data_IF_066906880328
#
_entry.id   IF_066906880328
#
_cell.length_a   1.000
_cell.length_b   1.000
_cell.length_c   1.000
_cell.angle_alpha   90.00
_cell.angle_beta   90.00
_cell.angle_gamma   90.00
#
_symmetry.space_group_name_H-M   'P 1'
#
loop_
_entity.id
_entity.type
_entity.pdbx_description
1 polymer ?
#
# COMPACT_ATOMS: atom_id res chain seq x y z
N UNK A 1 24.30 -16.81 14.35
CA UNK A 1 24.38 -15.17 15.35
C UNK A 1 23.79 -14.45 15.39
N UNK A 2 23.47 -13.96 16.52
CA UNK A 2 22.63 -12.40 16.70
C UNK A 2 23.33 -11.77 17.20
N UNK A 3 22.93 -10.28 16.81
CA UNK A 3 23.25 -9.32 17.61
C UNK A 3 22.33 -8.95 18.66
N UNK A 4 22.89 -8.51 19.68
CA UNK A 4 22.20 -8.33 21.29
C UNK A 4 22.30 -6.90 21.51
N UNK A 5 21.20 -6.37 22.04
CA UNK A 5 21.22 -5.05 22.63
C UNK A 5 21.09 -4.95 23.81
N UNK A 6 21.57 -4.01 24.85
CA UNK A 6 21.03 -3.80 26.08
C UNK A 6 20.68 -2.48 26.38
N UNK A 7 19.64 -2.28 27.61
CA UNK A 7 18.77 -0.88 27.88
C UNK A 7 18.12 -0.85 26.94
N UNK A 8 17.28 -1.11 26.32
CA UNK A 8 16.24 -1.31 25.61
C UNK A 8 16.41 -0.35 23.81
N UNK A 9 15.14 -0.72 23.50
CA UNK A 9 15.37 -0.53 21.87
C UNK A 9 15.70 0.66 21.36
N UNK A 10 15.53 1.87 21.72
CA UNK A 10 16.66 3.07 21.70
C UNK A 10 17.52 3.21 21.36
N UNK A 11 17.95 2.11 22.16
CA UNK A 11 19.66 1.63 21.48
C UNK A 11 19.69 0.78 20.74
N UNK A 12 20.35 1.90 19.60
CA UNK A 12 20.09 1.00 18.24
C UNK A 12 21.84 0.69 17.89
N UNK A 13 22.80 0.74 18.69
CA UNK A 13 24.24 0.03 18.32
C UNK A 13 24.17 -1.39 19.47
N UNK A 14 24.90 -2.47 18.68
CA UNK A 14 24.57 -3.65 19.98
C UNK A 14 25.90 -3.98 20.55
N UNK A 15 25.96 -4.74 21.31
CA UNK A 15 27.28 -5.39 22.28
C UNK A 15 28.14 -5.75 21.17
N UNK A 16 29.60 -5.40 21.41
CA UNK A 16 30.62 -5.84 20.48
C UNK A 16 30.61 -6.91 20.21
N UNK A 17 30.44 -7.95 21.11
CA UNK A 17 30.58 -9.94 19.98
C UNK A 17 28.30 -9.95 20.38
N UNK A 18 28.60 -10.50 19.03
CA UNK A 18 27.69 -11.28 18.64
C UNK A 18 27.37 -12.63 19.86
N UNK A 19 25.70 -13.66 19.43
CA UNK A 19 25.87 -14.34 20.88
C UNK A 19 25.57 -15.67 20.12
N UNK A 20 25.66 -16.90 20.17
CA UNK A 20 25.23 -17.76 19.69
C UNK A 20 23.73 -18.37 20.09
N UNK A 21 23.10 -19.66 19.41
CA UNK A 21 21.76 -19.86 19.77
C UNK A 21 22.00 -20.35 21.55
N UNK A 22 22.90 -20.92 21.58
CA UNK A 22 23.08 -21.74 23.02
C UNK A 22 23.09 -21.06 24.06
N UNK A 23 24.24 -19.62 23.68
CA UNK A 23 23.84 -18.37 24.97
C UNK A 23 22.53 -17.65 24.91
N UNK A 24 21.88 -17.22 23.87
CA UNK A 24 20.65 -16.69 23.82
C UNK A 24 19.78 -17.74 24.68
N UNK A 25 19.68 -19.02 24.29
CA UNK A 25 19.04 -20.24 25.21
C UNK A 25 19.00 -19.74 26.40
N UNK A 26 20.28 -19.99 27.09
CA UNK A 26 21.10 -19.44 28.53
C UNK A 26 20.66 -18.55 29.28
N UNK A 27 19.94 -16.93 27.93
CA UNK A 27 19.73 -15.95 28.50
C UNK A 27 18.65 -15.83 28.80
N UNK A 28 17.53 -16.50 27.42
CA UNK A 28 16.36 -16.65 27.92
C UNK A 28 15.94 -17.43 28.90
N UNK A 29 16.64 -18.92 29.69
CA UNK A 29 16.57 -19.52 31.02
C UNK A 29 16.68 -18.55 31.98
N UNK A 30 17.86 -18.36 32.10
CA UNK A 30 18.14 -17.67 33.59
C UNK A 30 18.12 -15.94 32.98
N UNK A 31 17.16 -15.23 32.67
CA UNK A 31 17.15 -13.83 32.12
C UNK A 31 17.52 -13.13 33.62
N UNK A 32 18.61 -12.30 33.42
CA UNK A 32 18.67 -11.11 35.04
C UNK A 32 17.63 -10.52 35.26
N UNK A 33 16.80 -10.24 34.19
CA UNK A 33 15.53 -9.78 34.20
C UNK A 33 13.66 -10.64 34.29
N UNK A 34 14.26 -11.38 35.01
CA UNK A 34 13.05 -12.58 35.13
C UNK A 34 12.16 -11.95 35.93
N UNK A 35 12.34 -11.10 37.04
CA UNK A 35 11.32 -10.35 37.86
C UNK A 35 10.65 -9.57 37.01
N UNK A 36 11.22 -8.53 36.50
CA UNK A 36 10.63 -7.31 35.53
C UNK A 36 9.68 -8.10 34.60
N UNK A 37 9.97 -8.86 34.00
CA UNK A 37 9.69 -9.77 32.85
C UNK A 37 8.14 -10.31 33.06
N UNK A 38 8.01 -10.90 34.76
CA UNK A 38 7.22 -11.49 35.10
C UNK A 38 5.80 -10.49 35.45
N UNK A 39 6.16 -9.46 35.81
CA UNK A 39 5.75 -8.02 36.29
C UNK A 39 4.75 -7.62 34.60
N UNK A 40 5.81 -7.52 33.60
CA UNK A 40 5.23 -7.14 32.73
C UNK A 40 4.00 -7.95 31.89
N UNK A 41 4.12 -9.42 32.46
CA UNK A 41 3.47 -10.67 32.07
C UNK A 41 1.89 -10.30 33.04
N UNK A 42 2.35 -9.96 34.41
CA UNK A 42 0.89 -9.85 34.97
C UNK A 42 0.21 -8.67 34.52
N UNK A 43 0.72 -7.21 34.20
CA UNK A 43 0.09 -6.14 33.95
C UNK A 43 -0.51 -6.65 32.40
N UNK A 44 0.01 -7.23 31.71
CA UNK A 44 -1.45 -7.56 30.40
C UNK A 44 -1.85 -8.56 30.70
N UNK A 45 -2.10 -9.29 31.97
CA UNK A 45 -3.27 -10.02 31.79
C UNK A 45 -3.95 -9.54 33.01
N UNK A 46 -3.49 -8.48 33.46
CA UNK A 46 -4.92 -7.50 34.63
C UNK A 46 -5.11 -6.30 32.89
N UNK A 47 -4.78 -6.31 31.96
CA UNK A 47 -5.51 -5.63 30.68
C UNK A 47 -4.53 -4.16 31.02
N UNK A 48 -4.06 -4.13 31.74
CA UNK A 48 -2.69 -2.69 31.79
C UNK A 48 -1.95 -2.63 30.81
N UNK A 49 -2.36 -1.03 30.04
CA UNK A 49 -1.25 -0.79 28.56
C UNK A 49 0.28 -0.53 29.10
N UNK A 50 0.60 0.29 30.12
CA UNK A 50 1.92 0.28 30.71
C UNK A 50 2.84 -0.32 30.43
N UNK A 51 2.52 -1.55 30.45
CA UNK A 51 3.63 -2.95 30.27
C UNK A 51 3.93 -2.55 28.83
N UNK A 52 3.20 -2.07 27.96
CA UNK A 52 4.20 -1.65 26.32
C UNK A 52 5.32 -1.00 26.68
N UNK A 53 5.26 0.24 27.30
CA UNK A 53 6.55 1.15 27.45
C UNK A 53 7.18 0.30 28.18
N UNK A 54 7.56 -0.19 29.36
CA UNK A 54 8.15 -0.75 29.76
C UNK A 54 9.19 -1.79 29.12
N UNK A 55 8.70 -2.63 28.38
CA UNK A 55 8.27 -4.18 27.72
C UNK A 55 9.91 -3.24 26.49
N UNK A 56 9.79 -1.80 26.13
CA UNK A 56 10.57 -1.16 25.63
C UNK A 56 12.00 -1.01 26.06
N UNK A 57 12.10 -1.07 27.20
CA UNK A 57 13.34 -1.05 28.33
C UNK A 57 13.99 -2.12 28.09
N UNK A 58 13.09 -3.50 27.80
CA UNK A 58 14.13 -5.01 27.46
C UNK A 58 15.37 -5.17 26.57
N UNK A 59 16.07 -5.91 27.56
CA UNK A 59 17.09 -6.06 26.47
C UNK A 59 16.55 -6.96 24.89
N UNK A 60 17.36 -6.81 24.03
CA UNK A 60 16.32 -7.43 22.72
C UNK A 60 17.76 -7.49 21.66
N UNK A 61 17.27 -8.95 20.68
CA UNK A 61 18.10 -9.56 19.64
C UNK A 61 17.48 -8.60 18.26
N UNK A 62 18.58 -9.29 16.93
CA UNK A 62 17.53 -9.14 15.87
C UNK A 62 18.02 -10.67 15.77
N UNK A 63 16.92 -11.20 14.90
CA UNK A 63 16.72 -12.73 15.39
C UNK A 63 17.71 -13.18 14.11
N UNK A 64 17.04 -12.45 12.72
CA UNK A 64 17.11 -12.59 11.56
C UNK A 64 18.76 -12.22 10.84
N UNK A 65 18.99 -11.55 11.29
CA UNK A 65 20.41 -11.02 10.98
C UNK A 65 21.59 -10.98 12.14
N UNK A 66 22.96 -10.50 12.09
CA UNK A 66 23.80 -9.41 12.83
C UNK A 66 24.27 -8.32 11.89
N UNK A 67 24.18 -7.32 12.85
CA UNK A 67 24.42 -6.17 12.67
C UNK A 67 24.97 -5.28 12.84
N UNK A 68 26.04 -4.36 12.77
CA UNK A 68 26.59 -3.11 13.54
C UNK A 68 25.74 -1.61 14.28
N UNK A 69 24.33 -1.82 13.50
CA UNK A 69 23.23 -0.97 13.82
C UNK A 69 21.92 -1.45 13.14
N UNK A 70 21.00 -1.46 14.12
CA UNK A 70 19.67 -1.68 13.83
C UNK A 70 19.35 -1.14 12.58
N UNK A 71 19.80 0.09 12.45
CA UNK A 71 18.61 1.01 11.28
C UNK A 71 19.48 -0.04 9.54
N UNK A 72 18.15 -0.80 9.04
CA UNK A 72 18.72 -1.23 7.57
C UNK A 72 17.93 -0.50 7.06
N UNK A 73 17.51 0.62 6.19
CA UNK A 73 17.18 1.35 5.38
C UNK A 73 17.47 0.88 4.01
N UNK A 74 16.77 1.04 3.21
CA UNK A 74 17.38 0.33 1.69
C UNK A 74 18.19 1.42 1.35
N UNK A 75 19.50 0.95 0.76
CA UNK A 75 20.54 1.97 -0.30
C UNK A 75 21.77 1.88 0.98
N UNK A 76 22.63 3.15 0.83
CA UNK A 76 23.66 2.75 1.47
C UNK A 76 23.71 2.71 3.82
N UNK A 77 23.16 2.73 3.95
CA UNK A 77 22.41 2.41 5.46
C UNK A 77 22.46 0.88 5.53
N UNK A 78 22.13 0.06 4.85
CA UNK A 78 21.68 -1.40 4.37
C UNK A 78 23.30 -1.76 4.66
N UNK A 79 24.03 -1.33 3.38
CA UNK A 79 25.42 -2.04 3.04
C UNK A 79 26.71 -1.60 4.40
N UNK A 80 26.24 -0.77 5.15
CA UNK A 80 27.10 0.27 5.88
C UNK A 80 26.55 -0.99 7.48
N UNK A 81 25.66 -0.87 7.94
CA UNK A 81 24.96 -1.94 8.64
C UNK A 81 24.66 -3.13 9.14
N UNK A 82 24.75 -3.68 7.61
CA UNK A 82 24.23 -5.13 7.88
C UNK A 82 26.06 -6.22 7.80
N UNK A 83 25.75 -7.17 8.44
CA UNK A 83 26.76 -7.92 8.42
C UNK A 83 26.91 -9.37 7.46
N UNK A 84 25.91 -10.34 8.19
CA UNK A 84 25.62 -10.98 7.57
C UNK A 84 23.85 -11.66 8.00
N UNK A 85 23.37 -12.81 7.62
CA UNK A 85 22.04 -13.33 8.37
C UNK A 85 22.66 -14.19 9.12
N UNK A 86 21.55 -14.57 10.19
CA UNK A 86 22.18 -15.01 11.60
C UNK A 86 22.04 -17.02 10.92
N UNK A 87 21.10 -16.91 10.07
CA UNK A 87 20.73 -18.62 9.64
C UNK A 87 19.57 -18.91 9.85
N UNK A 88 18.77 -17.71 10.58
CA UNK A 88 17.77 -18.33 11.79
C UNK A 88 16.49 -17.61 11.12
N UNK A 89 15.49 -18.17 10.79
CA UNK A 89 14.11 -17.28 10.71
C UNK A 89 13.24 -17.23 11.62
N UNK A 90 13.11 -15.96 12.10
CA UNK A 90 11.63 -15.73 13.18
C UNK A 90 10.53 -16.00 13.21
N UNK A 91 9.79 -15.82 13.91
CA UNK A 91 8.00 -16.06 13.92
C UNK A 91 7.68 -15.89 14.89
N UNK A 92 6.67 -14.64 15.07
CA UNK A 92 6.06 -14.33 16.51
C UNK A 92 5.01 -15.03 16.67
N UNK A 93 4.45 -15.71 17.23
CA UNK A 93 2.95 -15.75 17.20
C UNK A 93 2.12 -15.46 18.71
N UNK A 94 0.86 -14.47 18.44
CA UNK A 94 -0.01 -13.97 19.33
C UNK A 94 -1.01 -14.97 19.60
N UNK A 95 -1.21 -15.34 21.11
CA UNK A 95 -1.96 -16.13 21.84
C UNK A 95 -2.38 -16.23 23.07
N UNK A 96 -3.95 -16.06 23.41
CA UNK A 96 -4.37 -16.06 24.51
C UNK A 96 -3.83 -16.68 26.08
N UNK A 97 -3.29 -18.26 25.57
CA UNK A 97 -2.82 -18.66 26.54
C UNK A 97 -1.41 -19.32 25.98
N UNK A 98 -0.37 -18.62 26.20
CA UNK A 98 1.15 -19.20 25.49
C UNK A 98 2.05 -20.76 26.07
N UNK A 99 1.67 -20.52 27.07
CA UNK A 99 2.29 -21.66 27.85
C UNK A 99 1.67 -22.92 27.57
N UNK A 100 0.19 -23.35 27.15
CA UNK A 100 -0.42 -24.59 26.46
C UNK A 100 -0.05 -24.63 24.95
N UNK A 101 0.15 -23.82 24.57
CA UNK A 101 -0.09 -23.28 22.98
C UNK A 101 1.78 -23.98 22.78
N UNK A 102 2.63 -23.38 23.86
CA UNK A 102 4.09 -23.58 23.37
C UNK A 102 3.64 -24.81 23.69
N UNK A 103 3.36 -26.01 24.92
CA UNK A 103 3.76 -27.25 25.11
C UNK A 103 2.96 -27.85 23.54
N UNK A 104 1.52 -27.77 23.17
CA UNK A 104 1.24 -28.23 21.82
C UNK A 104 2.15 -27.67 20.70
N UNK A 105 2.36 -26.93 20.20
CA UNK A 105 3.27 -26.20 19.39
C UNK A 105 4.65 -27.11 19.26
N UNK A 106 5.46 -27.60 20.38
CA UNK A 106 6.40 -28.08 20.65
C UNK A 106 6.09 -29.72 20.37
N UNK A 107 4.83 -30.32 20.96
CA UNK A 107 4.67 -31.42 20.53
C UNK A 107 4.73 -31.72 18.64
N UNK A 108 4.24 -30.92 18.62
CA UNK A 108 4.04 -31.03 16.87
C UNK A 108 5.05 -30.62 15.88
N UNK A 109 6.26 -29.21 16.17
CA UNK A 109 6.72 -29.08 15.66
C UNK A 109 8.88 -28.92 15.90
N UNK A 110 8.79 -29.60 17.31
CA UNK A 110 9.41 -29.86 17.81
C UNK A 110 10.92 -30.32 16.87
N UNK A 111 10.45 -31.25 15.62
CA UNK A 111 11.52 -31.53 14.44
C UNK A 111 11.51 -30.55 13.58
N UNK A 112 10.99 -29.62 13.12
CA UNK A 112 12.02 -28.30 12.49
C UNK A 112 12.04 -27.42 13.37
N UNK A 113 12.13 -26.74 14.02
CA UNK A 113 12.37 -25.61 14.89
C UNK A 113 13.57 -25.64 15.91
N UNK A 114 13.93 -24.63 15.98
CA UNK A 114 15.41 -24.80 16.48
C UNK A 114 15.49 -24.18 18.31
N UNK A 115 14.18 -23.11 18.09
CA UNK A 115 13.79 -22.29 19.69
C UNK A 115 12.65 -22.20 20.11
N UNK A 116 11.75 -22.19 20.72
CA UNK A 116 10.78 -22.08 20.80
C UNK A 116 10.34 -21.65 22.71
N UNK A 117 10.02 -20.33 22.97
CA UNK A 117 9.93 -19.59 24.18
C UNK A 117 8.76 -18.70 24.47
N UNK A 118 7.82 -18.84 25.63
CA UNK A 118 6.88 -17.56 25.50
C UNK A 118 7.95 -16.89 25.34
N UNK A 119 6.95 -15.57 25.06
CA UNK A 119 7.07 -13.84 24.12
C UNK A 119 7.45 -13.21 25.61
N UNK A 120 8.21 -12.04 25.87
CA UNK A 120 8.58 -11.51 26.79
C UNK A 120 7.54 -10.65 27.55
N UNK A 121 5.93 -10.18 26.62
CA UNK A 121 4.97 -9.71 26.98
C UNK A 121 4.17 -10.71 27.61
N UNK A 122 4.58 -12.32 27.41
CA UNK A 122 3.11 -13.56 27.51
C UNK A 122 2.09 -13.34 26.93
N UNK A 123 1.89 -12.99 26.13
CA UNK A 123 0.76 -12.91 25.02
C UNK A 123 1.16 -13.76 23.89
N UNK A 124 2.33 -14.60 23.50
CA UNK A 124 2.48 -15.59 22.25
C UNK A 124 3.44 -16.18 23.13
N UNK A 125 3.80 -16.89 21.40
CA UNK A 125 5.52 -17.48 21.75
C UNK A 125 6.33 -16.97 20.53
N UNK A 126 8.09 -17.16 20.73
CA UNK A 126 8.94 -16.69 19.89
C UNK A 126 9.46 -17.74 19.01
N UNK A 127 9.55 -17.92 17.91
CA UNK A 127 9.83 -19.79 17.66
C UNK A 127 11.28 -18.91 16.51
N UNK A 128 12.31 -19.68 16.62
CA UNK A 128 13.16 -19.86 15.35
C UNK A 128 13.47 -20.83 14.78
N UNK A 129 13.30 -20.81 13.68
CA UNK A 129 13.78 -21.79 12.31
C UNK A 129 15.03 -21.69 11.60
N UNK A 130 16.44 -22.30 12.27
CA UNK A 130 17.15 -22.67 11.53
C UNK A 130 17.14 -23.20 9.97
N UNK A 131 17.10 -23.01 9.17
CA UNK A 131 17.51 -23.12 6.97
C UNK A 131 18.99 -23.09 6.70
N UNK A 132 18.63 -24.51 5.71
CA UNK A 132 20.03 -25.25 5.27
C UNK A 132 20.62 -24.14 4.11
N UNK A 133 19.80 -22.98 3.60
CA UNK A 133 20.12 -22.40 2.48
C UNK A 133 20.62 -21.24 2.81
N UNK A 134 21.49 -20.47 2.22
CA UNK A 134 22.08 -19.01 2.33
C UNK A 134 21.36 -18.07 2.21
N UNK A 135 20.60 -17.43 3.17
CA UNK A 135 19.72 -16.58 3.15
C UNK A 135 20.10 -14.88 2.48
N UNK A 136 19.56 -14.62 1.87
CA UNK A 136 20.07 -12.78 1.06
C UNK A 136 18.93 -11.82 0.77
N UNK A 137 19.50 -10.52 0.75
CA UNK A 137 17.68 -9.97 1.06
C UNK A 137 16.79 -10.06 0.09
N UNK A 138 16.84 -10.82 -1.20
CA UNK A 138 16.42 -11.26 -1.92
C UNK A 138 15.48 -12.32 -1.77
N UNK A 139 15.97 -13.11 -1.15
CA UNK A 139 15.29 -14.79 -0.89
C UNK A 139 14.15 -14.92 0.79
N UNK A 140 14.83 -14.03 1.72
CA UNK A 140 14.48 -13.68 2.60
C UNK A 140 13.02 -13.72 3.24
N UNK A 141 12.36 -12.87 2.37
CA UNK A 141 10.90 -13.04 2.37
C UNK A 141 10.26 -14.41 1.97
N UNK A 142 10.96 -14.72 0.72
CA UNK A 142 10.17 -16.05 -0.17
C UNK A 142 10.40 -17.28 1.08
N UNK A 143 11.25 -17.30 2.02
CA UNK A 143 11.84 -18.20 2.94
C UNK A 143 10.74 -18.24 3.99
N UNK A 144 10.58 -16.88 4.26
CA UNK A 144 9.60 -16.62 5.71
C UNK A 144 8.23 -17.39 5.47
N UNK A 145 7.57 -16.61 4.01
CA UNK A 145 6.72 -17.25 3.38
C UNK A 145 6.77 -18.70 2.90
N UNK A 146 7.59 -19.20 2.63
CA UNK A 146 7.32 -20.80 2.66
C UNK A 146 7.26 -21.48 3.66
N UNK A 147 7.99 -21.24 4.80
CA UNK A 147 7.57 -21.75 6.13
C UNK A 147 6.29 -21.74 6.70
N UNK A 148 5.91 -20.56 6.30
CA UNK A 148 4.94 -20.04 7.17
C UNK A 148 3.67 -20.52 6.62
N UNK A 149 3.59 -20.98 5.46
CA UNK A 149 3.04 -21.25 4.67
C UNK A 149 2.49 -23.04 4.41
N UNK A 150 4.02 -23.81 4.18
CA UNK A 150 4.16 -25.15 4.16
C UNK A 150 3.76 -25.91 6.02
N UNK A 151 4.49 -25.09 6.39
CA UNK A 151 4.67 -25.64 7.84
C UNK A 151 3.82 -25.29 8.73
N UNK A 152 3.34 -23.87 9.03
CA UNK A 152 2.76 -23.31 9.77
C UNK A 152 1.20 -22.39 9.06
N UNK A 153 0.95 -23.47 8.03
CA UNK A 153 -0.49 -22.84 7.82
C UNK A 153 -1.79 -22.82 8.17
N UNK A 154 -2.09 -23.89 9.57
CA UNK A 154 -2.57 -24.39 10.01
C UNK A 154 -2.84 -23.20 11.78
N UNK A 155 -1.99 -22.17 11.25
CA UNK A 155 -1.78 -21.34 12.67
C UNK A 155 -1.08 -19.76 11.86
N UNK A 156 -1.85 -19.45 10.82
CA UNK A 156 -1.80 -18.70 9.56
C UNK A 156 -2.44 -17.07 10.51
N UNK A 157 -3.38 -17.98 10.80
CA UNK A 157 -4.41 -16.37 11.77
C UNK A 157 -3.77 -15.49 12.58
N UNK A 158 -3.11 -16.39 13.69
CA UNK A 158 -2.04 -16.11 14.94
C UNK A 158 -0.96 -15.93 14.80
N UNK A 159 -0.18 -15.72 13.62
CA UNK A 159 1.36 -15.52 12.69
C UNK A 159 1.05 -13.94 12.80
N UNK A 160 2.33 -13.34 13.82
CA UNK A 160 2.75 -11.56 13.23
C UNK A 160 3.24 -11.71 12.15
N UNK A 161 2.83 -11.28 10.78
CA UNK A 161 3.00 -11.16 9.70
C UNK A 161 4.40 -9.92 9.40
N UNK A 162 4.48 -8.95 10.39
CA UNK A 162 5.65 -7.71 10.70
C UNK A 162 6.99 -8.80 10.50
N UNK A 163 7.01 -10.49 11.26
CA UNK A 163 8.05 -11.13 11.39
C UNK A 163 9.07 -11.02 10.20
N UNK A 164 8.13 -10.84 8.61
CA UNK A 164 8.93 -10.57 7.56
C UNK A 164 10.03 -9.78 7.34
N UNK A 165 10.80 -9.00 8.27
CA UNK A 165 11.25 -7.68 8.32
C UNK A 165 12.66 -8.44 8.70
N UNK A 166 13.99 -7.87 8.04
CA UNK A 166 15.11 -8.66 8.23
C UNK A 166 15.79 -8.10 9.37
N UNK A 167 15.11 -7.07 9.85
CA UNK A 167 16.21 -5.97 10.86
C UNK A 167 15.05 -6.27 12.10
N UNK A 168 14.31 -7.17 12.21
CA UNK A 168 12.87 -7.34 13.62
C UNK A 168 13.97 -7.14 14.77
N UNK A 169 13.36 -6.87 15.61
CA UNK A 169 13.81 -7.01 17.07
C UNK A 169 12.86 -7.91 17.87
N UNK A 170 13.61 -8.75 18.22
CA UNK A 170 12.79 -9.65 19.43
C UNK A 170 13.76 -9.09 21.36
N UNK A 171 12.90 -9.01 21.59
CA UNK A 171 13.29 -8.75 23.23
C UNK A 171 13.53 -10.37 23.73
N UNK A 172 14.39 -10.11 24.60
CA UNK A 172 14.80 -11.17 25.34
C UNK A 172 13.59 -11.68 26.69
N UNK A 173 13.41 -12.75 26.66
CA UNK A 173 12.41 -13.31 27.21
C UNK A 173 12.89 -13.99 28.94
N UNK A 174 12.20 -14.30 29.66
CA UNK A 174 12.39 -14.98 30.55
C UNK A 174 11.43 -16.54 30.47
N UNK A 175 12.04 -17.67 30.46
CA UNK A 175 11.69 -18.67 30.20
C UNK A 175 12.44 -19.87 30.20
N UNK A 176 12.27 -21.11 31.71
CA UNK A 176 12.97 -21.92 32.52
C UNK A 176 12.63 -22.89 31.24
N UNK A 177 11.27 -23.00 30.57
CA UNK A 177 11.04 -24.09 29.75
C UNK A 177 10.93 -23.85 28.48
N UNK A 178 12.35 -22.75 28.30
CA UNK A 178 12.59 -22.73 26.73
C UNK A 178 13.22 -24.19 25.99
N UNK A 179 12.72 -24.52 24.89
CA UNK A 179 12.76 -25.72 24.35
C UNK A 179 13.92 -24.84 23.29
N UNK A 180 14.89 -25.35 23.25
CA UNK A 180 16.04 -25.97 22.08
C UNK A 180 16.58 -26.72 21.69
N UNK A 181 16.39 -26.65 20.09
CA UNK A 181 17.16 -27.94 19.22
C UNK A 181 18.43 -27.39 18.41
N UNK A 182 19.57 -27.99 18.65
CA UNK A 182 20.77 -27.62 18.25
C UNK A 182 21.26 -28.15 16.23
N UNK A 183 20.43 -29.05 16.23
CA UNK A 183 20.71 -30.09 15.27
C UNK A 183 19.49 -29.89 14.69
N UNK A 184 18.59 -28.85 14.60
CA UNK A 184 17.48 -29.35 13.86
C UNK A 184 17.54 -27.97 12.47
N UNK A 185 18.02 -28.49 11.24
CA UNK A 185 17.85 -27.31 10.00
C UNK A 185 16.76 -28.17 9.30
N UNK A 186 15.62 -26.88 8.85
CA UNK A 186 15.13 -27.36 7.96
C UNK A 186 15.41 -27.19 6.49
N UNK A 187 15.44 -28.46 5.52
CA UNK A 187 15.78 -28.73 4.56
C UNK A 187 14.69 -28.42 3.39
N UNK A 188 15.18 -26.89 2.76
CA UNK A 188 14.04 -26.26 1.79
C UNK A 188 15.43 -26.28 0.51
N UNK A 189 14.32 -26.48 -0.77
CA UNK A 189 14.71 -26.63 -1.78
C UNK A 189 14.98 -25.18 -2.71
N UNK A 190 15.48 -24.93 -3.15
CA UNK A 190 15.58 -23.92 -3.92
C UNK A 190 14.25 -23.72 -4.61
N UNK A 191 14.34 -24.91 -4.83
CA UNK A 191 12.51 -25.14 -6.18
C UNK A 191 11.41 -24.97 -5.63
N UNK A 192 11.24 -25.25 -4.24
CA UNK A 192 10.02 -24.89 -3.43
C UNK A 192 10.09 -23.40 -3.65
N UNK A 193 11.45 -22.44 -2.96
CA UNK A 193 10.86 -21.18 -3.08
C UNK A 193 10.64 -20.58 -4.76
N UNK A 194 10.05 -21.00 -5.48
CA UNK A 194 9.73 -20.54 -7.14
C UNK A 194 8.58 -19.62 -6.52
N UNK A 195 7.60 -20.47 -6.22
CA UNK A 195 5.85 -20.18 -5.51
C UNK A 195 5.80 -19.53 -4.69
N UNK A 196 7.20 -18.86 -3.82
CA UNK A 196 6.84 -17.96 -2.98
C UNK A 196 7.66 -16.69 -3.68
N UNK A 197 8.54 -16.81 -4.38
CA UNK A 197 9.50 -16.36 -4.90
C UNK A 197 8.65 -15.21 -6.68
N UNK A 198 7.47 -15.74 -6.39
CA UNK A 198 6.16 -14.72 -7.33
C UNK A 198 5.37 -13.79 -6.20
N UNK A 199 5.81 -13.56 -5.34
CA UNK A 199 5.10 -12.46 -4.87
C UNK A 199 6.11 -11.61 -6.23
N UNK A 200 4.97 -11.39 -7.44
CA UNK A 200 5.17 -9.89 -7.69
C UNK A 200 5.19 -9.02 -6.16
N UNK A 201 5.86 -7.70 -6.06
CA UNK A 201 5.89 -6.88 -4.64
C UNK A 201 4.20 -6.53 -4.92
N UNK A 202 3.45 -6.96 -4.35
CA UNK A 202 2.19 -7.01 -3.94
C UNK A 202 2.94 -5.71 -2.92
N UNK A 203 3.66 -4.64 -2.93
CA UNK A 203 3.33 -2.99 -2.30
C UNK A 203 2.19 -3.40 -1.59
N UNK A 204 2.26 -3.34 -0.53
CA UNK A 204 1.30 -2.61 0.05
C UNK A 204 1.35 -0.89 -0.26
N UNK A 205 -0.38 -0.57 -0.98
CA UNK A 205 -0.39 0.08 -1.77
C UNK A 205 0.10 1.49 -1.47
N UNK A 206 1.23 1.25 -2.56
CA UNK A 206 1.87 3.01 -2.61
C UNK A 206 1.68 2.81 -4.52
N UNK A 207 1.00 2.85 -4.74
CA UNK A 207 0.37 3.26 -6.23
C UNK A 207 1.64 4.46 -7.06
N UNK A 208 2.71 3.52 -7.33
CA UNK A 208 3.10 4.17 -8.34
C UNK A 208 3.73 3.23 -9.06
N UNK A 209 2.97 2.96 -10.16
CA UNK A 209 3.87 2.35 -11.68
C UNK A 209 5.09 2.74 -11.63
N UNK A 210 6.07 2.00 -12.05
CA UNK A 210 7.55 2.04 -12.48
C UNK A 210 7.62 0.12 -12.84
N UNK A 211 8.45 0.00 -13.95
CA UNK A 211 8.87 -1.47 -14.67
C UNK A 211 10.23 -1.43 -13.94
N UNK A 212 10.27 -2.82 -13.85
CA UNK A 212 11.43 -3.37 -13.43
C UNK A 212 13.25 -3.58 -14.39
N UNK A 213 13.82 -2.43 -14.45
CA UNK A 213 15.09 -2.81 -14.77
C UNK A 213 15.62 -2.21 -14.13
N UNK A 214 17.58 -2.70 -13.71
CA UNK A 214 18.71 -2.36 -12.98
C UNK A 214 18.81 -1.29 -13.79
N UNK A 215 19.40 0.01 -13.60
CA UNK A 215 20.03 1.20 -13.79
C UNK A 215 21.27 1.45 -13.18
N UNK A 216 22.54 1.21 -13.70
CA UNK A 216 23.56 2.04 -13.18
C UNK A 216 23.59 3.48 -13.73
N UNK A 217 23.46 4.09 -12.38
CA UNK A 217 23.64 5.89 -12.79
C UNK A 217 24.70 6.26 -13.07
N UNK A 218 24.35 6.72 -14.44
CA UNK A 218 25.04 7.58 -14.95
C UNK A 218 24.38 9.00 -14.91
N UNK A 219 24.24 10.23 -14.18
CA UNK A 219 23.73 11.78 -14.56
C UNK A 219 24.58 12.42 -15.53
N UNK A 220 24.07 12.19 -17.10
CA UNK A 220 23.90 13.24 -17.76
C UNK A 220 22.32 13.54 -17.94
N UNK A 221 22.28 14.60 -17.64
CA UNK A 221 20.77 15.21 -18.01
C UNK A 221 20.79 15.47 -19.40
N UNK A 222 19.68 14.68 -20.21
CA UNK A 222 19.44 15.06 -21.54
C UNK A 222 18.60 15.72 -21.75
N UNK A 223 17.76 16.00 -21.01
CA UNK A 223 16.48 17.28 -21.78
C UNK A 223 17.17 18.13 -20.96
N UNK A 224 16.62 19.44 -22.31
CA UNK A 224 16.34 21.28 -21.32
C UNK A 224 14.64 21.42 -21.38
N UNK A 225 14.24 21.88 -20.34
CA UNK A 225 13.09 21.67 -19.83
C UNK A 225 13.18 23.09 -19.46
N UNK A 226 12.05 23.93 -19.90
CA UNK A 226 12.13 25.62 -19.87
C UNK A 226 11.11 25.61 -18.60
N UNK A 227 10.93 26.21 -17.58
CA UNK A 227 9.70 26.48 -16.91
C UNK A 227 8.70 28.00 -17.70
N UNK A 228 7.71 26.75 -18.26
CA UNK A 228 6.52 27.61 -18.61
C UNK A 228 5.36 29.02 -17.69
N UNK A 229 5.07 30.10 -18.43
CA UNK A 229 3.99 30.48 -17.51
C UNK A 229 3.06 29.64 -17.25
N UNK A 230 2.46 30.28 -15.98
CA UNK A 230 1.35 29.43 -15.44
C UNK A 230 -0.14 29.44 -16.51
N UNK A 231 -0.59 30.41 -17.41
CA UNK A 231 -1.42 30.02 -17.95
C UNK A 231 -1.22 28.67 -19.40
N UNK A 232 -0.06 28.94 -19.62
CA UNK A 232 0.66 27.42 -20.57
C UNK A 232 0.41 26.18 -20.48
N UNK A 233 0.37 25.70 -18.97
CA UNK A 233 -0.13 24.73 -18.18
C UNK A 233 -1.64 24.22 -18.17
N UNK A 234 -1.85 24.97 -18.75
CA UNK A 234 -3.52 24.63 -18.56
C UNK A 234 -4.10 24.00 -19.96
N UNK A 235 -3.12 23.73 -21.17
CA UNK A 235 -2.95 22.63 -22.02
C UNK A 235 -2.94 21.67 -21.55
N UNK A 236 -2.56 21.28 -20.28
CA UNK A 236 -2.05 19.43 -19.60
C UNK A 236 -3.48 18.58 -19.41
N UNK A 237 -3.76 17.57 -19.93
CA UNK A 237 -5.20 16.78 -19.47
C UNK A 237 -4.77 16.30 -18.21
N UNK A 238 -5.97 16.74 -17.70
CA UNK A 238 -5.90 15.87 -15.86
C UNK A 238 -6.62 14.54 -16.16
N UNK A 239 -7.50 14.64 -16.98
CA UNK A 239 -8.10 13.27 -17.34
C UNK A 239 -8.39 12.33 -18.67
N UNK A 240 -8.96 11.30 -18.89
CA UNK A 240 -8.82 10.75 -20.26
C UNK A 240 -9.80 11.66 -21.04
N UNK A 241 -9.53 12.00 -22.26
CA UNK A 241 -10.86 12.78 -22.62
C UNK A 241 -12.21 11.78 -23.21
N UNK A 242 -13.10 12.23 -23.35
CA UNK A 242 -14.34 11.88 -23.42
C UNK A 242 -15.16 12.64 -24.12
N UNK A 243 -15.85 11.76 -25.56
CA UNK A 243 -16.63 12.77 -26.55
C UNK A 243 -17.95 11.85 -26.06
N UNK A 244 -19.07 12.37 -25.58
CA UNK A 244 -20.51 12.29 -25.31
C UNK A 244 -20.53 12.00 -26.12
N UNK A 245 -21.69 10.60 -26.43
CA UNK A 245 -23.13 10.61 -27.50
C UNK A 245 -24.35 11.11 -27.09
N UNK A 246 -24.02 10.40 -26.07
CA UNK A 246 -25.48 11.02 -25.10
C UNK A 246 -25.50 12.37 -24.31
N UNK A 247 -27.33 12.96 -24.33
CA UNK A 247 -27.12 13.92 -23.65
C UNK A 247 -27.09 14.04 -22.31
N UNK A 248 -26.80 12.81 -20.98
CA UNK A 248 -26.61 12.87 -20.00
C UNK A 248 -25.56 11.85 -19.67
N UNK A 249 -26.22 10.39 -19.88
CA UNK A 249 -24.59 9.26 -19.40
C UNK A 249 -24.50 8.46 -21.32
N UNK A 250 -23.35 7.99 -21.15
CA UNK A 250 -23.01 7.34 -22.04
C UNK A 250 -22.35 6.14 -21.85
N UNK A 251 -22.71 4.80 -22.39
CA UNK A 251 -22.10 3.79 -21.68
C UNK A 251 -20.86 3.35 -22.70
N UNK A 252 -19.71 3.30 -22.70
CA UNK A 252 -18.87 2.88 -23.49
C UNK A 252 -17.77 2.64 -22.20
N UNK A 253 -17.06 1.49 -22.43
CA UNK A 253 -15.99 0.43 -21.44
C UNK A 253 -15.03 0.78 -22.58
N UNK A 254 -13.89 2.01 -21.29
CA UNK A 254 -12.91 2.40 -21.77
C UNK A 254 -11.75 2.27 -20.42
N UNK A 255 -10.41 2.44 -20.90
CA UNK A 255 -9.50 2.39 -19.67
C UNK A 255 -9.13 3.81 -19.55
N UNK A 256 -10.08 4.58 -18.32
CA UNK A 256 -9.68 5.70 -17.60
C UNK A 256 -8.89 5.78 -16.68
N UNK A 257 -8.11 7.14 -16.53
CA UNK A 257 -7.55 7.83 -16.26
C UNK A 257 -7.71 9.26 -15.57
N UNK A 258 -7.68 9.34 -14.09
CA UNK A 258 -7.85 11.04 -13.92
C UNK A 258 -7.13 11.00 -13.00
N UNK A 259 -6.78 12.44 -12.52
CA UNK A 259 -5.47 12.66 -11.99
C UNK A 259 -6.61 13.73 -10.33
N UNK A 260 -6.17 12.89 -10.04
CA UNK A 260 -7.05 13.66 -8.29
C UNK A 260 -5.79 14.40 -7.64
N UNK A 261 -6.19 15.57 -7.12
CA UNK A 261 -5.17 16.75 -6.19
C UNK A 261 -5.81 16.69 -5.02
N UNK A 262 -4.88 16.65 -3.86
CA UNK A 262 -5.33 16.74 -2.51
C UNK A 262 -5.22 18.19 -2.51
N UNK A 263 -5.77 19.16 -1.72
CA UNK A 263 -6.14 20.27 -0.71
C UNK A 263 -4.81 20.71 -0.99
N UNK A 264 -3.55 19.78 0.24
CA UNK A 264 -2.41 20.21 0.24
C UNK A 264 -1.60 18.53 0.24
N UNK A 265 0.03 18.87 0.16
CA UNK A 265 0.97 17.88 0.01
C UNK A 265 1.50 18.16 1.32
N UNK A 266 1.13 17.38 1.88
CA UNK A 266 2.36 17.21 3.11
C UNK A 266 3.88 16.49 2.77
N UNK A 267 4.51 16.71 3.84
CA UNK A 267 6.07 16.37 3.54
C UNK A 267 6.23 14.94 3.12
N UNK A 268 5.95 14.44 4.03
CA UNK A 268 6.05 12.38 3.84
C UNK A 268 5.61 11.59 2.89
N UNK A 269 4.65 12.24 2.20
CA UNK A 269 4.06 11.90 1.15
C UNK A 269 4.49 12.64 -0.37
N UNK A 270 5.14 13.59 -0.19
CA UNK A 270 5.80 14.24 -1.39
C UNK A 270 6.45 13.70 -2.64
N UNK A 271 7.51 12.77 -2.19
CA UNK A 271 7.90 12.09 -3.23
C UNK A 271 6.96 10.80 -4.08
N UNK A 272 6.17 10.23 -2.63
CA UNK A 272 4.76 9.72 -3.06
C UNK A 272 4.38 9.81 -4.51
N UNK A 273 3.55 11.12 -4.20
CA UNK A 273 2.50 11.77 -4.49
C UNK A 273 3.02 12.11 -6.18
N UNK A 274 4.18 12.84 -6.22
CA UNK A 274 4.96 13.81 -7.41
C UNK A 274 5.33 12.37 -8.80
N UNK A 275 5.79 11.10 -7.35
CA UNK A 275 5.98 10.33 -8.66
C UNK A 275 5.01 9.61 -9.54
N UNK A 276 3.96 9.33 -8.60
CA UNK A 276 2.31 8.67 -9.13
C UNK A 276 2.01 9.92 -10.34
N UNK A 277 2.37 10.83 -9.88
CA UNK A 277 1.31 12.35 -11.02
C UNK A 277 2.13 12.53 -12.02
N UNK A 278 3.75 12.51 -12.06
CA UNK A 278 4.06 12.12 -13.23
C UNK A 278 3.65 11.25 -14.16
N UNK A 279 3.62 9.89 -13.55
CA UNK A 279 3.28 8.56 -14.60
C UNK A 279 1.76 8.82 -15.44
N UNK A 280 0.99 9.48 -14.69
CA UNK A 280 -0.75 10.00 -14.71
C UNK A 280 -0.08 11.14 -15.81
N UNK A 281 0.37 12.10 -15.84
CA UNK A 281 0.65 13.15 -16.41
C UNK A 281 1.07 12.53 -17.76
N UNK A 282 2.06 11.91 -18.37
CA UNK A 282 2.96 11.48 -18.96
C UNK A 282 2.02 10.42 -19.99
N UNK A 283 1.68 9.59 -19.41
CA UNK A 283 0.02 8.53 -19.69
C UNK A 283 -1.20 9.62 -20.51
N UNK A 284 -1.53 10.42 -19.70
CA UNK A 284 -2.82 11.15 -20.16
C UNK A 284 -1.99 12.44 -21.47
N UNK A 285 -0.54 12.34 -21.61
CA UNK A 285 -0.06 13.72 -22.35
C UNK A 285 1.18 13.47 -23.05
N UNK A 286 0.61 12.29 -24.08
CA UNK A 286 2.02 10.96 -24.25
C UNK A 286 3.09 12.15 -25.34
N UNK A 287 2.22 12.84 -26.15
CA UNK A 287 2.77 13.44 -27.03
C UNK A 287 3.10 15.11 -26.80
N UNK A 288 3.15 15.84 -25.54
CA UNK A 288 3.66 16.88 -25.04
C UNK A 288 4.70 17.00 -24.58
N UNK A 289 5.30 18.00 -24.78
CA UNK A 289 6.55 18.98 -24.28
C UNK A 289 6.67 18.54 -23.00
N UNK A 290 7.95 17.89 -22.07
CA UNK A 290 8.20 17.71 -20.71
C UNK A 290 7.83 18.88 -19.81
N UNK A 291 8.34 20.19 -20.79
CA UNK A 291 8.76 21.65 -20.22
C UNK A 291 7.03 21.37 -19.32
N UNK A 292 5.58 21.32 -19.98
CA UNK A 292 4.74 21.53 -19.64
C UNK A 292 4.53 20.12 -18.04
N UNK A 293 4.84 19.35 -18.39
CA UNK A 293 4.57 18.33 -17.25
C UNK A 293 5.06 19.15 -16.12
N UNK A 294 6.48 19.33 -16.02
CA UNK A 294 7.42 19.95 -15.35
C UNK A 294 6.94 21.03 -14.51
N UNK A 295 6.53 21.98 -15.66
CA UNK A 295 5.89 23.59 -15.27
C UNK A 295 4.67 23.07 -14.33
N UNK A 296 3.93 22.48 -14.67
CA UNK A 296 2.61 21.89 -13.84
C UNK A 296 3.29 21.43 -12.15
N UNK A 297 4.29 20.39 -12.35
CA UNK A 297 4.48 19.85 -11.45
C UNK A 297 5.62 21.04 -10.25
N UNK A 298 6.02 22.06 -10.62
CA UNK A 298 7.05 22.64 -10.18
C UNK A 298 5.81 23.75 -9.76
N UNK A 299 4.26 24.18 -9.93
CA UNK A 299 3.43 25.26 -9.58
C UNK A 299 2.86 24.79 -8.68
N UNK A 300 1.99 23.34 -8.65
CA UNK A 300 2.04 22.32 -7.95
C UNK A 300 2.69 22.04 -6.67
N UNK A 301 3.83 22.13 -6.73
CA UNK A 301 4.46 22.43 -5.49
C UNK A 301 4.87 23.21 -4.45
N UNK A 302 5.19 24.51 -5.53
CA UNK A 302 4.83 25.59 -4.93
C UNK A 302 3.96 26.21 -3.93
N UNK A 303 2.71 25.59 -4.45
CA UNK A 303 1.27 26.25 -3.95
C UNK A 303 0.87 25.89 -2.85
N UNK A 304 0.96 24.14 -3.07
CA UNK A 304 0.35 22.75 -2.75
C UNK A 304 0.84 22.49 -1.56
N UNK A 305 2.61 22.54 -1.58
CA UNK A 305 3.25 21.48 -0.63
C UNK A 305 3.85 22.73 0.81
N UNK A 306 3.25 21.78 1.84
CA UNK A 306 3.32 22.44 3.05
C UNK A 306 4.94 21.22 3.77
N UNK A 307 5.99 21.83 4.07
CA UNK A 307 6.42 22.83 3.14
C UNK A 307 6.46 22.18 1.36
N UNK A 308 7.31 23.09 1.03
CA UNK A 308 7.18 22.70 -0.69
C UNK A 308 8.75 22.35 -0.67
N UNK A 309 9.11 20.92 -1.87
CA UNK A 309 10.31 20.49 -1.87
C UNK A 309 11.59 21.37 -2.30
N UNK A 310 12.22 21.08 -2.21
CA UNK A 310 13.40 21.73 -2.70
C UNK A 310 13.77 21.72 -4.18
N UNK A 311 13.57 22.93 -5.03
CA UNK A 311 13.88 22.66 -6.70
C UNK A 311 14.59 21.84 -7.19
N UNK A 312 15.83 21.34 -6.54
CA UNK A 312 17.56 21.01 -7.21
C UNK A 312 16.36 19.32 -6.99
N UNK A 313 15.85 18.56 -5.53
CA UNK A 313 15.19 18.08 -5.54
C UNK A 313 13.91 17.08 -6.41
N UNK A 314 13.24 18.42 -6.69
CA UNK A 314 12.00 18.29 -7.68
C UNK A 314 12.40 17.82 -8.61
N UNK A 315 13.09 18.59 -9.51
CA UNK A 315 13.73 18.35 -10.79
C UNK A 315 14.32 16.83 -11.03
N UNK A 316 15.57 16.15 -9.71
CA UNK A 316 15.86 15.51 -9.96
C UNK A 316 14.97 14.18 -9.98
N UNK A 317 13.85 14.06 -8.98
CA UNK A 317 12.43 13.27 -9.16
C UNK A 317 11.93 13.47 -10.61
N UNK A 318 11.79 14.47 -10.91
CA UNK A 318 11.54 14.47 -12.49
C UNK A 318 11.93 14.06 -13.10
N UNK A 319 13.60 14.13 -13.38
CA UNK A 319 13.82 13.69 -14.69
C UNK A 319 13.97 11.99 -14.22
N UNK A 320 14.47 11.81 -13.03
CA UNK A 320 13.90 10.14 -12.58
C UNK A 320 13.11 9.38 -13.32
N UNK A 321 11.76 9.84 -12.99
CA UNK A 321 10.64 9.61 -13.51
C UNK A 321 10.06 9.37 -14.78
N UNK A 322 10.57 10.76 -15.27
CA UNK A 322 10.24 10.78 -16.81
C UNK A 322 10.36 9.12 -17.41
N UNK A 323 12.62 9.30 -17.48
CA UNK A 323 13.02 8.91 -18.28
C UNK A 323 12.96 7.20 -17.89
N UNK A 324 12.13 6.87 -17.02
CA UNK A 324 11.59 5.47 -16.63
C UNK A 324 10.24 5.54 -17.46
N UNK A 325 9.68 6.41 -18.17
CA UNK A 325 8.37 6.40 -18.82
C UNK A 325 8.88 6.13 -20.13
N UNK A 326 10.20 6.75 -20.76
CA UNK A 326 10.47 6.37 -21.85
C UNK A 326 11.05 5.16 -22.12
N UNK A 327 11.36 4.37 -21.02
CA UNK A 327 12.27 3.14 -21.25
C UNK A 327 11.22 1.98 -22.27
N UNK A 328 12.31 1.34 -23.04
CA UNK A 328 11.55 0.66 -23.75
C UNK A 328 10.37 -0.59 -22.88
N UNK A 329 9.28 -0.85 -23.02
CA UNK A 329 8.19 -2.04 -22.27
C UNK A 329 7.76 -1.40 -21.29
N UNK A 330 8.37 -0.23 -20.60
CA UNK A 330 7.50 0.59 -19.99
C UNK A 330 5.83 0.66 -20.76
N UNK A 331 5.44 0.14 -18.96
CA UNK A 331 3.42 0.10 -19.10
C UNK A 331 3.40 0.71 -18.52
N UNK A 332 1.85 0.90 -18.62
CA UNK A 332 1.09 2.30 -17.26
C UNK A 332 -0.12 1.47 -17.08
N UNK A 333 -0.09 0.39 -15.69
CA UNK A 333 -0.65 0.03 -14.78
C UNK A 333 -1.77 0.58 -14.05
N UNK A 334 -1.88 1.90 -13.96
CA UNK A 334 -2.56 3.07 -12.99
C UNK A 334 -4.34 3.38 -13.55
N UNK A 335 -4.54 2.89 -14.81
CA UNK A 335 -6.16 3.35 -15.49
C UNK A 335 -6.84 2.14 -14.85
N UNK A 336 -8.52 2.70 -15.07
CA UNK A 336 -9.40 1.61 -14.76
C UNK A 336 -10.51 1.59 -15.59
N UNK A 337 -10.64 0.09 -15.99
CA UNK A 337 -12.20 0.37 -16.98
C UNK A 337 -13.56 1.05 -16.02
N UNK A 338 -13.65 1.88 -17.29
CA UNK A 338 -14.37 3.04 -16.60
C UNK A 338 -15.87 2.71 -17.50
N UNK A 339 -16.86 2.26 -17.04
CA UNK A 339 -17.83 2.12 -17.88
C UNK A 339 -18.75 2.99 -18.27
N UNK A 340 -19.36 4.27 -17.91
CA UNK A 340 -19.99 5.47 -17.12
C UNK A 340 -19.81 6.34 -17.46
N UNK A 341 -19.86 7.18 -18.81
CA UNK A 341 -19.46 8.50 -18.77
C UNK A 341 -20.54 9.58 -18.69
N UNK A 342 -20.27 10.41 -18.17
CA UNK A 342 -21.28 11.86 -17.93
C UNK A 342 -20.98 12.66 -18.73
N UNK A 343 -22.01 13.11 -19.13
CA UNK A 343 -21.80 14.75 -20.72
C UNK A 343 -21.52 15.38 -19.85
N UNK A 344 -20.46 16.41 -19.98
CA UNK A 344 -20.05 17.79 -19.26
C UNK A 344 -20.76 18.61 -19.73
N UNK A 345 -21.65 18.71 -20.94
CA UNK A 345 -22.75 19.46 -20.71
C UNK A 345 -23.63 19.92 -20.30
N UNK A 346 -24.10 18.76 -19.49
CA UNK A 346 -25.46 18.15 -18.63
C UNK A 346 -25.10 18.80 -17.27
N UNK A 347 -26.40 19.83 -17.26
CA UNK A 347 -27.17 20.67 -15.82
C UNK A 347 -27.44 19.51 -15.27
N UNK A 348 -26.92 19.10 -14.25
CA UNK A 348 -27.28 18.42 -12.95
C UNK A 348 -26.62 18.35 -11.80
N UNK A 349 -27.21 18.19 -10.58
CA UNK A 349 -26.66 18.18 -9.22
C UNK A 349 -25.52 16.98 -9.23
N UNK A 350 -24.83 17.54 -8.31
CA UNK A 350 -23.55 16.69 -7.37
C UNK A 350 -24.36 15.06 -7.16
N UNK A 351 -25.64 15.25 -6.60
CA UNK A 351 -26.77 13.86 -5.84
C UNK A 351 -26.97 13.25 -7.23
N UNK A 352 -27.50 13.86 -8.48
CA UNK A 352 -28.29 13.52 -9.81
C UNK A 352 -27.12 12.71 -10.39
N UNK A 353 -25.84 13.02 -10.76
CA UNK A 353 -24.68 12.44 -11.13
C UNK A 353 -24.28 11.37 -10.07
N UNK A 354 -23.83 11.47 -9.54
CA UNK A 354 -23.88 10.47 -8.17
C UNK A 354 -24.87 9.52 -8.16
N UNK A 355 -26.40 9.42 -8.41
CA UNK A 355 -27.31 8.43 -8.29
C UNK A 355 -27.22 8.08 -9.63
N UNK A 356 -27.00 8.78 -10.84
CA UNK A 356 -27.11 7.67 -12.04
C UNK A 356 -26.26 6.39 -12.00
N UNK A 357 -24.89 7.34 -11.99
CA UNK A 357 -23.90 6.65 -11.53
C UNK A 357 -23.99 5.25 -11.03
N UNK A 358 -24.44 5.63 -9.72
CA UNK A 358 -24.63 4.19 -8.88
C UNK A 358 -25.54 3.24 -9.60
N UNK A 359 -26.99 3.94 -10.40
CA UNK A 359 -27.72 2.91 -10.50
C UNK A 359 -26.91 2.14 -11.29
N UNK A 360 -26.29 2.61 -12.50
CA UNK A 360 -25.82 1.98 -13.31
C UNK A 360 -23.95 1.37 -12.81
N UNK A 361 -23.85 1.55 -11.93
CA UNK A 361 -22.39 0.66 -11.81
C UNK A 361 -23.00 -0.47 -10.86
N UNK A 362 -24.14 -0.35 -10.38
CA UNK A 362 -24.92 -1.34 -9.72
C UNK A 362 -25.15 -2.18 -10.70
N UNK A 363 -25.85 -2.24 -11.77
CA UNK A 363 -26.61 -2.98 -13.20
C UNK A 363 -25.18 -3.83 -13.59
N UNK A 364 -24.01 -3.23 -13.70
CA UNK A 364 -23.10 -3.86 -14.11
C UNK A 364 -22.75 -5.00 -12.87
N UNK A 365 -22.45 -4.77 -11.64
CA UNK A 365 -22.21 -5.74 -10.70
C UNK A 365 -23.33 -6.49 -10.54
N UNK A 366 -24.52 -6.47 -10.98
CA UNK A 366 -25.90 -7.33 -11.13
C UNK A 366 -25.52 -8.31 -12.02
N UNK A 367 -25.45 -8.19 -13.38
CA UNK A 367 -24.92 -8.57 -14.68
C UNK A 367 -23.85 -9.44 -14.22
N UNK A 368 -23.03 -9.29 -13.75
CA UNK A 368 -21.44 -10.04 -13.69
C UNK A 368 -22.23 -11.15 -12.64
N UNK A 369 -22.53 -11.09 -11.56
CA UNK A 369 -22.91 -11.89 -10.62
C UNK A 369 -24.21 -13.05 -10.89
N UNK A 370 -24.90 -12.72 -11.80
CA UNK A 370 -26.09 -13.37 -12.57
C UNK A 370 -25.43 -14.35 -13.47
N UNK A 371 -23.84 -13.73 -14.48
CA UNK A 371 -23.59 -14.34 -15.46
C UNK A 371 -22.51 -15.25 -14.98
N UNK A 372 -21.83 -15.47 -14.08
CA UNK A 372 -21.33 -16.12 -12.86
C UNK A 372 -22.40 -17.50 -12.50
N UNK A 373 -23.51 -17.33 -12.61
CA UNK A 373 -24.48 -18.06 -11.55
C UNK A 373 -24.91 -18.60 -13.18
N UNK A 374 -25.11 -18.23 -14.68
CA UNK A 374 -25.66 -18.75 -15.54
C UNK A 374 -24.52 -19.49 -16.16
N UNK A 375 -23.52 -19.63 -15.83
CA UNK A 375 -22.02 -20.61 -16.25
C UNK A 375 -21.93 -21.19 -15.15
N UNK A 376 -22.25 -21.57 -14.05
CA UNK A 376 -22.12 -22.25 -13.00
C UNK A 376 -22.98 -23.64 -13.18
N UNK A 377 -24.53 -22.99 -13.49
CA UNK A 377 -25.33 -23.90 -13.65
C UNK A 377 -25.17 -24.57 -15.01
N UNK A 378 -24.53 -23.67 -16.38
CA UNK A 378 -24.51 -24.61 -17.29
C UNK A 378 -22.92 -26.01 -16.99
N UNK A 379 -21.99 -25.39 -16.42
CA UNK A 379 -21.12 -26.51 -15.87
C UNK A 379 -21.72 -27.67 -15.19
N UNK A 380 -22.55 -27.24 -14.23
CA UNK A 380 -23.26 -28.36 -13.27
C UNK A 380 -24.37 -29.34 -14.19
N UNK A 381 -24.77 -28.75 -15.69
CA UNK A 381 -25.72 -29.57 -16.28
C UNK A 381 -24.75 -30.26 -17.23
N UNK A 382 -23.46 -29.82 -17.66
CA UNK A 382 -22.72 -30.34 -18.42
C UNK A 382 -21.80 -31.60 -17.10
N UNK A 383 -21.99 -31.56 -16.84
CA UNK A 383 -21.07 -32.30 -15.56
C UNK A 383 -22.73 -33.54 -15.31
N UNK A 384 -24.08 -33.28 -15.82
CA UNK A 384 -24.73 -34.47 -15.13
C UNK A 384 -24.93 -34.24 -13.95
N UNK A 385 -24.60 -33.65 -13.12
CA UNK A 385 -25.29 -32.57 -11.46
C UNK A 385 -26.11 -32.41 -11.17
N UNK A 386 -26.94 -32.51 -10.28
CA UNK A 386 -28.12 -31.97 -9.69
C UNK A 386 -27.54 -30.36 -9.74
N UNK A 387 -28.50 -29.54 -10.23
CA UNK A 387 -28.55 -28.07 -10.12
C UNK A 387 -28.59 -27.84 -9.10
N UNK A 388 -28.40 -27.78 -7.78
CA UNK A 388 -28.91 -27.14 -6.53
C UNK A 388 -28.30 -25.18 -5.97
N UNK A 389 -28.75 -24.75 -5.47
CA UNK A 389 -28.66 -23.23 -5.27
C UNK A 389 -27.01 -23.73 -4.42
N UNK A 390 -26.70 -24.77 -3.70
CA UNK A 390 -25.63 -25.23 -3.11
C UNK A 390 -24.73 -25.27 -3.79
N UNK A 391 -24.77 -26.16 -4.65
CA UNK A 391 -23.62 -26.17 -5.45
C UNK A 391 -23.38 -25.36 -6.95
N UNK A 392 -24.02 -24.62 -6.84
CA UNK A 392 -24.20 -23.20 -8.23
C UNK A 392 -23.33 -22.46 -6.94
N UNK A 393 -23.20 -22.29 -5.73
CA UNK A 393 -22.66 -21.21 -4.58
C UNK A 393 -20.97 -21.75 -5.20
N UNK A 394 -21.07 -22.81 -4.75
CA UNK A 394 -19.48 -23.77 -4.43
C UNK A 394 -19.11 -23.41 -6.01
N UNK A 395 -19.16 -23.89 -6.85
CA UNK A 395 -18.88 -23.96 -8.53
C UNK A 395 -18.71 -21.88 -9.40
N UNK A 396 -19.43 -20.89 -8.75
CA UNK A 396 -20.08 -19.86 -8.95
C UNK A 396 -18.75 -18.98 -7.89
N UNK A 397 -18.43 -19.65 -7.09
CA UNK A 397 -17.82 -18.91 -6.16
C UNK A 397 -18.24 -17.57 -5.64
N UNK A 398 -19.40 -17.84 -5.43
CA UNK A 398 -20.51 -16.53 -4.86
C UNK A 398 -21.06 -17.06 -3.62
N UNK A 399 -21.57 -15.96 -2.43
CA UNK A 399 -22.28 -16.43 -1.18
C UNK A 399 -23.21 -16.81 -1.77
N UNK A 400 -23.78 -17.82 -0.94
CA UNK A 400 -25.35 -18.25 -0.87
C UNK A 400 -26.37 -17.50 -1.12
N UNK A 401 -26.30 -16.22 -0.27
CA UNK A 401 -27.51 -15.59 -0.05
C UNK A 401 -27.33 -14.57 -1.42
N UNK A 402 -26.16 -14.43 -2.58
CA UNK A 402 -26.39 -13.65 -3.50
C UNK A 402 -26.56 -14.55 -4.67
N UNK A 403 -26.54 -15.96 -4.62
CA UNK A 403 -27.17 -17.30 -5.48
C UNK A 403 -28.80 -16.92 -5.30
N UNK A 404 -29.06 -17.32 -3.93
CA UNK A 404 -30.41 -17.44 -3.82
C UNK A 404 -31.34 -16.39 -3.93
N UNK A 405 -30.58 -14.96 -4.23
CA UNK A 405 -30.90 -13.89 -5.09
C UNK A 405 -31.33 -13.62 -6.52
N UNK A 406 -30.46 -14.33 -7.27
CA UNK A 406 -30.15 -13.99 -8.55
C UNK A 406 -30.74 -15.66 -9.22
N UNK A 407 -31.25 -16.44 -8.91
CA UNK A 407 -31.54 -17.77 -9.18
C UNK A 407 -32.33 -18.10 -9.75
N UNK A 408 -33.33 -17.66 -10.05
CA UNK A 408 -34.60 -17.85 -10.95
C UNK A 408 -34.23 -16.55 -12.12
N UNK A 409 -33.16 -15.75 -12.34
CA UNK A 409 -32.75 -14.62 -13.68
C UNK A 409 -32.20 -15.91 -14.47
N UNK A 410 -32.87 -15.72 -15.50
CA UNK A 410 -32.05 -16.62 -17.33
C UNK A 410 -31.09 -15.72 -17.84
N UNK A 411 -31.83 -14.52 -17.81
CA UNK A 411 -30.39 -13.80 -18.64
C UNK A 411 -29.93 -11.99 -17.82
N UNK A 412 -29.27 -11.80 -18.57
CA UNK A 412 -28.60 -10.53 -18.08
C UNK A 412 -29.60 -9.66 -18.36
N UNK A 413 -29.29 -8.04 -17.11
CA UNK A 413 -30.07 -6.79 -18.03
C UNK A 413 -29.24 -6.16 -19.18
N UNK A 414 -30.46 -5.98 -19.95
CA UNK A 414 -29.70 -4.78 -20.62
C UNK A 414 -29.37 -3.85 -20.73
N UNK A 415 -27.86 -3.49 -20.65
CA UNK A 415 -26.78 -2.22 -20.15
C UNK A 415 -27.49 -0.91 -21.00
N UNK A 416 -27.86 -0.89 -22.65
CA UNK A 416 -28.11 0.21 -23.37
C UNK A 416 -29.65 0.41 -23.08
N UNK A 417 -30.33 -0.47 -22.71
CA UNK A 417 -31.82 0.05 -22.95
C UNK A 417 -31.56 0.69 -21.42
N UNK A 418 -31.14 0.45 -20.24
CA UNK A 418 -31.04 1.13 -18.73
C UNK A 418 -30.29 2.32 -19.21
N UNK A 419 -29.26 2.79 -20.46
CA UNK A 419 -28.78 4.07 -20.69
C UNK A 419 -30.07 5.10 -21.39
N UNK A 420 -30.71 4.08 -22.35
CA UNK A 420 -31.69 5.07 -23.12
C UNK A 420 -32.91 5.59 -21.95
N UNK A 421 -33.17 4.68 -21.08
CA UNK A 421 -34.15 5.38 -20.05
C UNK A 421 -33.50 6.13 -19.54
N UNK A 422 -32.84 6.28 -18.66
CA UNK A 422 -31.85 7.12 -17.64
C UNK A 422 -32.34 8.78 -18.93
N UNK A 423 -31.02 8.62 -20.22
CA UNK A 423 -31.28 9.50 -21.20
C UNK A 423 -32.72 10.24 -21.14
N UNK A 424 -33.33 9.18 -21.87
CA UNK A 424 -35.07 9.36 -22.12
C UNK A 424 -35.86 10.38 -20.58
N UNK A 425 -35.45 9.93 -19.30
CA UNK A 425 -35.98 10.22 -18.18
C UNK A 425 -35.49 11.63 -17.90
N UNK A 426 -34.39 12.12 -17.94
CA UNK A 426 -33.69 13.41 -18.04
C UNK A 426 -33.80 13.96 -19.30
N UNK A 427 -34.19 13.38 -20.45
CA UNK A 427 -34.55 14.58 -21.71
C UNK A 427 -36.20 15.10 -21.24
N UNK A 428 -36.95 14.53 -20.93
CA UNK A 428 -38.37 14.52 -20.73
C UNK A 428 -38.56 16.06 -19.36
N UNK A 429 -37.48 15.88 -18.29
CA UNK A 429 -37.53 16.99 -17.41
C UNK A 429 -36.75 18.09 -17.65
N UNK A 430 -36.05 18.25 -18.79
CA UNK A 430 -35.53 19.74 -19.23
C UNK A 430 -36.50 20.39 -19.97
N UNK A 431 -37.23 19.71 -20.63
CA UNK A 431 -38.45 20.06 -21.27
C UNK A 431 -39.74 20.98 -20.59
N UNK A 432 -39.40 20.43 -19.12
CA UNK A 432 -40.46 21.12 -18.10
C UNK A 432 -40.04 21.98 -16.83
N UNK A 433 -38.45 21.95 -17.61
CA UNK A 433 -37.82 23.60 -16.70
C UNK A 433 -37.51 24.71 -17.77
N UNK A 434 -38.28 25.01 -18.36
CA UNK A 434 -38.03 26.89 -19.15
C UNK A 434 -39.16 27.49 -18.38
N UNK A 435 -38.92 27.75 -17.35
CA UNK A 435 -38.75 29.29 -16.88
C UNK A 435 -38.37 29.55 -15.38
N UNK A 436 -37.04 30.04 -15.21
CA UNK A 436 -36.61 31.60 -14.95
C UNK A 436 -35.05 31.98 -14.76
N UNK A 437 -35.08 33.27 -15.55
CA UNK A 437 -34.10 33.82 -15.60
C UNK A 437 -33.90 34.10 -17.18
N UNK A 438 -34.44 34.89 -17.97
CA UNK A 438 -33.78 35.53 -18.93
C UNK A 438 -32.28 36.72 -18.08
N UNK A 439 -31.15 36.50 -18.59
CA UNK A 439 -31.03 37.83 -18.18
C UNK A 439 -29.61 37.18 -17.95
N UNK A 440 -28.33 36.69 -18.04
CA UNK A 440 -26.98 36.89 -17.37
C UNK A 440 -26.22 36.00 -19.03
N UNK A 441 -25.80 36.61 -19.94
CA UNK A 441 -24.32 36.19 -20.85
C UNK A 441 -23.28 35.26 -19.96
N UNK A 442 -23.38 34.16 -19.33
CA UNK A 442 -21.95 34.02 -18.50
C UNK A 442 -21.27 32.89 -19.34
N UNK A 443 -20.33 33.00 -19.85
CA UNK A 443 -19.42 32.08 -19.73
C UNK A 443 -18.81 31.43 -18.52
N UNK A 444 -19.03 30.19 -18.63
CA UNK A 444 -19.18 29.10 -17.91
C UNK A 444 -18.18 28.40 -18.52
N UNK A 445 -16.53 28.85 -18.10
CA UNK A 445 -15.01 27.61 -17.87
C UNK A 445 -14.34 28.43 -16.92
N UNK A 446 -14.86 29.45 -16.37
CA UNK A 446 -14.32 29.68 -14.88
C UNK A 446 -14.10 29.67 -13.51
N UNK A 447 -15.49 28.57 -13.07
CA UNK A 447 -15.70 28.74 -12.00
C UNK A 447 -15.14 27.10 -11.17
N UNK A 448 -14.55 26.52 -11.96
CA UNK A 448 -14.15 25.27 -11.63
C UNK A 448 -12.01 25.63 -11.27
N UNK A 449 -11.62 26.77 -11.46
CA UNK A 449 -10.37 27.41 -10.79
C UNK A 449 -10.74 28.43 -9.65
N UNK A 450 -11.46 29.46 -9.99
CA UNK A 450 -11.37 30.16 -9.09
C UNK A 450 -11.55 30.36 -7.72
N UNK A 451 -12.38 29.08 -7.24
CA UNK A 451 -11.78 28.58 -6.01
C UNK A 451 -10.63 28.45 -5.00
N UNK A 452 -9.78 28.23 -6.14
CA UNK A 452 -7.95 28.32 -5.92
C UNK A 452 -7.30 29.39 -5.62
N UNK A 453 -8.29 30.11 -5.89
CA UNK A 453 -7.33 31.69 -6.05
C UNK A 453 -6.85 32.64 -4.82
N UNK A 454 -6.09 32.45 -3.89
CA UNK A 454 -5.45 33.31 -2.88
C UNK A 454 -5.50 34.61 -4.18
N UNK A 455 -5.87 35.74 -4.32
CA UNK A 455 -5.81 37.08 -4.32
C UNK A 455 -4.36 37.26 -4.08
N UNK A 456 -3.13 37.23 -4.74
CA UNK A 456 -1.43 37.43 -4.17
C UNK A 456 -1.76 39.17 -4.91
N UNK A 457 -1.84 40.24 -4.65
CA UNK A 457 -1.64 41.53 -4.89
C UNK A 457 -0.27 41.40 -5.10
N UNK A 458 0.58 41.71 -6.24
CA UNK A 458 1.42 42.38 -6.62
C UNK A 458 1.44 43.84 -6.26
N UNK A 459 2.52 43.70 -5.24
CA UNK A 459 2.98 45.60 -4.98
C UNK A 459 3.89 45.21 -5.36
N UNK A 460 4.29 46.34 -6.13
CA UNK A 460 5.61 46.63 -6.90
C UNK A 460 6.19 47.55 -5.99
N UNK A 461 7.69 46.88 -5.88
CA UNK A 461 8.09 47.39 -4.98
C UNK A 461 8.80 48.66 -5.85
N UNK A 462 8.99 50.20 -5.10
CA UNK A 462 9.78 51.14 -5.19
C UNK A 462 10.22 51.25 -3.64
N UNK A 463 11.53 51.17 -3.83
CA UNK A 463 12.87 51.89 -3.10
C UNK A 463 12.07 51.92 -1.73
N UNK A 464 13.58 52.05 -1.02
CA UNK A 464 14.48 52.78 0.05
C UNK A 464 14.23 52.09 1.61
N UNK A 465 15.00 52.05 2.33
CA UNK A 465 15.94 52.28 3.49
C UNK A 465 15.07 52.03 4.53
N UNK A 466 16.43 51.45 5.42
CA UNK A 466 16.92 51.66 6.88
C UNK A 466 16.03 50.54 7.99
N UNK A 467 16.36 50.36 8.67
CA UNK A 467 16.42 50.35 9.90
C UNK A 467 15.83 49.24 10.95
N UNK A 468 16.14 48.16 11.57
CA UNK A 468 15.93 47.36 12.61
C UNK A 468 14.57 47.06 13.61
N UNK A 469 14.69 46.05 14.11
CA UNK A 469 13.16 45.59 15.33
C UNK A 469 12.51 44.84 15.07
N UNK A 470 12.56 43.92 15.72
CA UNK A 470 12.04 42.75 16.24
C UNK A 470 9.97 43.38 16.43
N UNK A 471 9.38 42.96 15.97
CA UNK A 471 8.17 41.96 17.27
C UNK A 471 7.03 40.96 16.48
N UNK A 472 6.37 39.81 16.86
CA UNK A 472 5.51 39.41 16.71
C UNK A 472 4.08 39.51 16.12
N UNK A 473 3.43 38.26 15.09
CA UNK A 473 2.33 38.98 14.65
C UNK A 473 1.77 37.90 15.35
N UNK A 474 0.58 37.32 15.87
CA UNK A 474 -0.29 36.63 16.46
C UNK A 474 -1.27 36.03 15.47
N UNK A 475 -2.20 35.35 15.18
CA UNK A 475 -3.07 34.70 15.27
C UNK A 475 -4.10 35.29 14.93
N UNK A 476 -4.89 35.29 13.71
CA UNK A 476 -6.76 35.58 14.15
C UNK A 476 -6.99 34.35 12.81
#
# INVERSE_FOLDING_TARGET
MFSIFKNGITKIYPEKQPIVLSDLAKLIKNNPAAEIINQLRQMRLNGDQTYKELKRNLAYITPNCVVKKRSLKDGSEYDTNFINFSGYIYFDFDVPNPIQFQQEFIQKYKHIVSLVCISSGGGGISVLVKVNIDLTKENFQSVWEYIASEFFKDKSSILDTKTKDIGRAMFLSSDPDVFINHDNELLINPTDLLKYGKTETIKKGTQQGISTKIYNYTSSCTFSYQLLPYDEIRKVNLSTPINSNNPVVDYNPIHFSELKFPDEVSDGIKHKFYSSLIHVLVHLNPDLDPSYIYSFLFYNNKYKAVPPMESRSLKRLFEYVYNQTKEEGYIFNNDRIKNFHLNKDTILSREEKTKIMNKCNGMIRKNKSITKILEAKAELKSRNEKITQYKVSEVSGLGIQTVKKYYRIENVYDINSLVDDINSQYLNNSNSTINYHKGFTSTITDELFDEYCIEVKIDDGNSNKDGSSFNQWKVQ
#
